data_IF_146971559504
#
_entry.id   IF_146971559504
#
_cell.length_a   1.000
_cell.length_b   1.000
_cell.length_c   1.000
_cell.angle_alpha   90.00
_cell.angle_beta   90.00
_cell.angle_gamma   90.00
#
_symmetry.space_group_name_H-M   'P 1'
#
loop_
_entity.id
_entity.type
_entity.pdbx_description
1 polymer ?
#
# COMPACT_ATOMS: atom_id res chain seq x y z
N UNK A 1 -2.87 -22.78 -21.27
CA UNK A 1 -1.05 -21.93 -20.70
C UNK A 1 -0.88 -20.17 -20.94
N UNK A 2 -1.06 -19.83 -21.42
CA UNK A 2 -0.21 -18.35 -21.60
C UNK A 2 -1.30 -17.75 -21.36
N UNK A 3 -2.37 -17.89 -21.73
CA UNK A 3 -3.97 -16.96 -21.26
C UNK A 3 -4.30 -17.18 -19.78
N UNK A 4 -4.03 -18.01 -18.74
CA UNK A 4 -3.58 -18.18 -17.30
C UNK A 4 -2.65 -17.81 -17.20
N UNK A 5 -1.30 -17.41 -17.59
CA UNK A 5 -0.45 -17.18 -17.26
C UNK A 5 -0.19 -15.46 -17.08
N UNK A 6 -0.68 -14.83 -18.45
CA UNK A 6 -1.36 -13.68 -18.72
C UNK A 6 -2.32 -13.24 -17.46
N UNK A 7 -3.22 -13.56 -17.10
CA UNK A 7 -4.33 -13.58 -15.95
C UNK A 7 -3.95 -13.21 -14.72
N UNK A 8 -2.73 -14.46 -14.58
CA UNK A 8 -2.15 -14.39 -13.11
C UNK A 8 -1.39 -13.80 -12.85
N UNK A 9 -0.12 -13.48 -13.72
CA UNK A 9 0.54 -12.28 -13.41
C UNK A 9 -0.15 -11.07 -13.60
N UNK A 10 -1.11 -10.58 -14.45
CA UNK A 10 -1.94 -9.45 -13.93
C UNK A 10 -2.65 -9.40 -12.99
N UNK A 11 -2.86 -10.14 -12.18
CA UNK A 11 -3.73 -10.29 -11.02
C UNK A 11 -2.64 -9.89 -10.17
N UNK A 12 -1.68 -10.57 -9.77
CA UNK A 12 -0.48 -10.68 -8.69
C UNK A 12 -0.11 -8.95 -8.82
N UNK A 13 0.24 -8.70 -10.22
CA UNK A 13 0.37 -6.75 -10.37
C UNK A 13 -0.16 -5.74 -9.58
N UNK A 14 -1.66 -6.27 -9.75
CA UNK A 14 -3.04 -5.47 -9.52
C UNK A 14 -2.57 -5.58 -7.84
N UNK A 15 -2.59 -6.32 -7.03
CA UNK A 15 -2.90 -7.28 -5.88
C UNK A 15 -0.98 -6.57 -4.94
N UNK A 16 -0.30 -6.45 -5.71
CA UNK A 16 1.21 -5.87 -5.45
C UNK A 16 1.17 -4.39 -5.28
N UNK A 17 0.35 -3.55 -6.93
CA UNK A 17 -0.06 -2.22 -6.41
C UNK A 17 -0.50 -1.74 -5.88
N UNK A 18 -2.23 -2.67 -5.27
CA UNK A 18 -2.89 -2.01 -4.29
C UNK A 18 -2.08 -2.31 -2.74
N UNK A 19 -1.75 -3.28 -2.35
CA UNK A 19 -0.85 -3.42 -1.27
C UNK A 19 0.34 -2.34 -0.65
N UNK A 20 0.87 -2.08 -2.11
CA UNK A 20 2.10 -1.02 -1.72
C UNK A 20 1.82 0.35 -2.08
N UNK A 21 0.35 0.82 -2.85
CA UNK A 21 0.27 1.86 -2.91
C UNK A 21 0.93 3.49 -2.28
N UNK A 22 1.48 4.00 -2.47
CA UNK A 22 2.35 5.54 -2.11
C UNK A 22 3.16 5.09 -1.01
N UNK A 23 3.29 4.25 -0.17
CA UNK A 23 3.67 3.83 0.84
C UNK A 23 5.27 3.80 0.41
N UNK A 24 6.22 4.41 1.09
CA UNK A 24 7.74 4.94 1.47
C UNK A 24 8.45 4.69 2.68
N UNK A 25 9.37 3.80 2.90
CA UNK A 25 9.98 3.72 3.90
C UNK A 25 11.26 4.35 4.30
N UNK A 26 11.21 5.06 5.42
CA UNK A 26 11.89 6.42 5.59
C UNK A 26 13.51 5.79 5.76
N UNK A 27 14.41 7.09 5.39
CA UNK A 27 15.89 6.49 6.18
C UNK A 27 15.94 7.19 7.57
N UNK A 28 16.65 6.03 8.18
CA UNK A 28 17.27 6.08 9.79
C UNK A 28 17.88 7.94 10.05
N UNK A 29 17.92 8.63 11.11
CA UNK A 29 18.37 9.87 11.02
C UNK A 29 20.06 9.86 11.73
N UNK A 30 20.88 7.83 11.89
CA UNK A 30 21.82 7.98 12.31
C UNK A 30 22.50 7.05 11.98
N UNK A 31 21.99 7.03 10.40
CA UNK A 31 22.94 6.09 9.47
C UNK A 31 22.22 5.56 8.37
N UNK A 32 21.78 6.50 7.92
CA UNK A 32 20.96 6.43 5.95
C UNK A 32 20.50 4.84 6.05
N UNK A 33 20.44 4.09 6.69
CA UNK A 33 19.71 2.85 6.51
C UNK A 33 18.26 2.83 6.41
N UNK A 34 17.58 2.42 5.49
CA UNK A 34 15.79 2.36 5.63
C UNK A 34 15.56 1.56 7.03
N UNK A 35 14.44 1.94 7.55
CA UNK A 35 13.77 1.58 8.43
C UNK A 35 13.25 0.25 8.34
N UNK A 36 13.06 -1.06 9.34
CA UNK A 36 12.80 -2.15 9.60
C UNK A 36 11.28 -2.21 8.40
N UNK A 37 11.13 -3.13 7.73
CA UNK A 37 9.90 -3.88 7.56
C UNK A 37 8.65 -3.65 8.67
N UNK A 38 7.67 -2.81 8.59
CA UNK A 38 6.72 -3.28 9.58
C UNK A 38 4.98 -3.02 8.92
N UNK A 39 4.04 -3.26 9.86
CA UNK A 39 3.60 -3.41 8.94
C UNK A 39 2.58 -2.07 8.96
N UNK A 40 2.38 -0.72 8.93
CA UNK A 40 2.42 0.60 7.95
C UNK A 40 3.08 0.48 6.64
N UNK A 41 4.22 -0.27 5.78
CA UNK A 41 4.25 -0.55 4.97
C UNK A 41 3.84 -0.86 3.96
N UNK A 42 2.30 -1.30 3.96
CA UNK A 42 1.28 -2.31 3.35
C UNK A 42 -0.30 -2.21 3.80
N UNK A 43 -0.85 -2.18 2.94
CA UNK A 43 -2.09 -1.56 2.83
C UNK A 43 -2.93 -2.78 3.45
N UNK A 44 -3.57 -3.50 4.49
CA UNK A 44 -4.41 -4.14 5.18
C UNK A 44 -6.12 -4.06 4.34
N UNK A 45 -6.98 -4.89 4.78
CA UNK A 45 -8.31 -5.33 4.58
C UNK A 45 -8.60 -6.18 5.71
N UNK A 46 -10.22 -5.45 6.40
CA UNK A 46 -10.68 -6.14 7.26
C UNK A 46 -11.97 -6.86 6.61
N UNK A 47 -12.12 -7.07 5.65
CA UNK A 47 -13.46 -8.12 5.03
C UNK A 47 -13.39 -9.49 5.16
N UNK A 48 -14.27 -9.68 6.00
CA UNK A 48 -14.35 -11.42 6.15
C UNK A 48 -14.53 -11.84 4.64
N UNK A 49 -15.58 -11.35 4.35
CA UNK A 49 -15.95 -11.86 2.75
C UNK A 49 -14.73 -12.79 1.68
N UNK A 50 -14.01 -11.53 1.63
CA UNK A 50 -12.75 -11.55 1.20
C UNK A 50 -11.82 -12.40 1.37
N UNK A 51 -11.76 -12.02 2.92
CA UNK A 51 -10.69 -12.96 3.49
C UNK A 51 -11.06 -14.46 3.65
N UNK A 52 -12.53 -15.22 3.54
CA UNK A 52 -12.30 -16.47 3.02
C UNK A 52 -12.11 -16.68 1.40
N UNK A 53 -12.53 -16.10 0.96
CA UNK A 53 -12.33 -16.23 -0.75
C UNK A 53 -10.80 -16.81 -0.97
N UNK A 54 -9.83 -15.37 -0.37
CA UNK A 54 -8.39 -15.26 -0.87
C UNK A 54 -7.52 -15.61 0.22
N UNK A 55 -8.11 -16.90 0.94
CA UNK A 55 -7.27 -17.57 2.28
C UNK A 55 -6.16 -16.47 2.84
N UNK A 56 -7.19 -15.09 3.58
CA UNK A 56 -6.89 -14.47 4.35
C UNK A 56 -5.73 -13.35 4.03
N UNK A 57 -5.30 -13.46 2.49
CA UNK A 57 -4.32 -12.49 1.64
C UNK A 57 -4.30 -11.06 2.30
N UNK A 58 -5.41 -10.77 3.11
CA UNK A 58 -5.38 -9.52 3.81
C UNK A 58 -4.71 -9.69 5.40
N UNK A 59 -4.51 -10.33 5.51
CA UNK A 59 -3.11 -10.07 6.92
C UNK A 59 -1.80 -9.77 6.14
N UNK A 60 -1.89 -9.86 5.20
CA UNK A 60 -0.31 -9.11 4.15
C UNK A 60 0.90 -8.20 5.34
N UNK A 61 0.22 -7.43 6.50
CA UNK A 61 0.79 -6.36 6.66
C UNK A 61 1.52 -7.09 7.77
N UNK A 62 0.70 -7.73 8.52
CA UNK A 62 1.38 -8.61 9.79
C UNK A 62 2.63 -10.06 8.85
N UNK A 63 2.42 -10.53 7.88
CA UNK A 63 3.15 -11.14 7.16
C UNK A 63 4.61 -10.97 7.14
N UNK A 64 4.29 -9.21 6.34
CA UNK A 64 5.76 -8.62 5.95
C UNK A 64 6.57 -7.98 7.45
N UNK A 65 5.46 -7.65 8.33
CA UNK A 65 6.35 -7.37 9.46
C UNK A 65 7.15 -8.91 10.19
N UNK A 66 6.26 -10.02 10.55
CA UNK A 66 6.82 -11.37 11.28
C UNK A 66 6.60 -12.24 10.26
N UNK A 67 7.49 -12.47 8.82
CA UNK A 67 6.95 -13.45 7.70
C UNK A 67 7.80 -15.36 8.73
N UNK A 68 8.11 -15.53 9.72
CA UNK A 68 8.01 -16.54 10.01
C UNK A 68 7.18 -16.83 11.22
N UNK A 69 5.88 -16.17 11.48
CA UNK A 69 4.45 -16.28 12.19
C UNK A 69 4.18 -17.36 11.51
N UNK A 70 3.48 -18.58 11.87
CA UNK A 70 2.15 -19.00 11.17
C UNK A 70 1.18 -18.07 10.77
N UNK A 71 0.88 -18.84 9.20
CA UNK A 71 -0.30 -17.85 8.82
C UNK A 71 -1.76 -17.86 9.47
N UNK A 72 -2.82 -18.92 10.49
CA UNK A 72 -3.48 -19.56 11.11
C UNK A 72 -3.17 -18.10 12.71
N UNK A 73 -2.02 -17.45 12.85
CA UNK A 73 -1.91 -16.13 13.98
C UNK A 73 -1.52 -15.17 13.57
N UNK A 74 -1.43 -15.06 11.93
CA UNK A 74 -1.49 -13.78 11.30
C UNK A 74 -2.17 -12.59 12.53
N UNK A 75 -2.07 -11.36 12.44
CA UNK A 75 -2.65 -10.31 13.71
C UNK A 75 -3.11 -9.04 12.46
N UNK A 76 -4.10 -8.37 12.94
CA UNK A 76 -3.93 -6.85 12.77
C UNK A 76 -3.39 -6.27 13.72
N UNK A 77 -3.32 -5.02 12.61
CA UNK A 77 -2.72 -4.23 13.89
C UNK A 77 -2.62 -2.83 12.91
N UNK A 78 -3.32 -1.64 14.73
CA UNK A 78 -3.93 -0.25 14.08
C UNK A 78 -2.87 0.69 12.92
N UNK A 79 -1.98 0.61 13.29
CA UNK A 79 -1.21 1.14 12.74
C UNK A 79 -1.06 0.73 10.87
N UNK A 80 -1.14 -0.14 10.78
CA UNK A 80 -1.87 -1.11 9.27
C UNK A 80 -2.30 -0.02 8.30
N UNK A 81 -2.13 0.82 7.46
CA UNK A 81 -3.01 1.57 6.22
C UNK A 81 -3.97 1.14 5.90
N UNK A 82 -5.85 0.83 6.22
CA UNK A 82 -6.55 0.16 5.65
C UNK A 82 -7.58 0.65 4.52
N UNK A 83 -7.57 -0.28 3.62
CA UNK A 83 -8.46 -0.28 2.74
C UNK A 83 -9.94 0.21 2.59
N UNK A 84 -10.61 0.84 2.21
CA UNK A 84 -12.08 1.48 2.28
C UNK A 84 -12.96 0.13 1.42
N UNK A 85 -12.90 -1.24 1.26
CA UNK A 85 -13.02 -1.99 0.68
C UNK A 85 -12.60 -3.71 1.07
N UNK A 86 -13.37 -4.84 0.46
CA UNK A 86 -12.76 -5.79 -0.11
C UNK A 86 -11.89 -5.65 -1.39
N UNK A 87 -10.61 -6.86 -1.29
CA UNK A 87 -9.94 -6.96 -2.29
C UNK A 87 -10.95 -6.87 -3.95
N UNK A 88 -12.01 -7.65 -3.78
CA UNK A 88 -12.16 -7.47 -5.46
C UNK A 88 -12.70 -6.24 -5.67
N UNK A 89 -13.47 -5.46 -4.53
CA UNK A 89 -13.65 -4.01 -4.81
C UNK A 89 -12.23 -2.92 -5.69
N UNK A 90 -11.42 -3.56 -4.76
CA UNK A 90 -10.78 -2.29 -4.49
C UNK A 90 -9.39 -2.87 -6.01
N UNK A 91 -9.36 -4.37 -6.78
CA UNK A 91 -8.86 -4.65 -7.88
C UNK A 91 -9.78 -3.90 -8.99
N UNK A 92 -10.92 -3.57 -8.95
CA UNK A 92 -12.10 -3.31 -9.90
C UNK A 92 -11.42 -1.67 -10.34
N UNK A 93 -11.17 -1.12 -9.02
CA UNK A 93 -10.53 0.43 -8.98
C UNK A 93 -9.77 0.78 -9.14
N UNK A 94 -8.51 -0.06 -8.85
CA UNK A 94 -7.17 0.09 -9.48
C UNK A 94 -6.90 -0.33 -10.93
N UNK A 95 -7.78 -0.83 -11.51
CA UNK A 95 -8.33 -0.72 -13.13
C UNK A 95 -8.18 0.36 -13.31
N UNK A 96 -9.12 1.21 -13.10
CA UNK A 96 -9.65 2.66 -13.23
C UNK A 96 -8.27 3.85 -12.12
N UNK A 97 -7.30 4.37 -13.03
CA UNK A 97 -6.23 4.95 -11.86
C UNK A 97 -7.42 6.29 -11.87
N UNK A 98 -8.35 7.14 -12.41
CA UNK A 98 -8.45 8.56 -11.77
C UNK A 98 -9.69 7.92 -10.76
N UNK A 99 -10.41 6.82 -10.74
CA UNK A 99 -11.48 6.73 -9.36
C UNK A 99 -10.16 6.55 -8.37
N UNK A 100 -9.64 5.35 -8.69
CA UNK A 100 -8.77 4.86 -8.10
C UNK A 100 -7.83 5.99 -6.88
N UNK A 101 -7.23 7.11 -7.42
CA UNK A 101 -6.71 8.02 -6.71
C UNK A 101 -7.36 8.68 -6.86
N UNK A 102 -8.72 9.40 -6.57
CA UNK A 102 -9.55 10.04 -5.92
C UNK A 102 -10.10 9.34 -4.53
N UNK A 103 -9.42 8.33 -4.56
CA UNK A 103 -9.91 7.19 -3.13
C UNK A 103 -8.63 7.01 -2.29
N UNK A 104 -7.83 7.05 -3.25
CA UNK A 104 -6.93 6.02 -2.40
C UNK A 104 -5.25 7.59 -1.80
N UNK A 105 -5.52 8.73 -2.86
CA UNK A 105 -4.34 9.73 -2.61
C UNK A 105 -4.77 10.14 -1.82
N UNK A 106 -6.30 10.72 -1.26
CA UNK A 106 -6.88 10.75 0.36
C UNK A 106 -6.14 10.32 1.91
N UNK A 107 -6.36 8.72 1.60
CA UNK A 107 -6.08 7.93 2.19
C UNK A 107 -4.65 7.70 2.66
N UNK A 108 -4.31 7.50 1.49
CA UNK A 108 -2.26 7.83 1.71
C UNK A 108 -2.27 8.85 2.62
N UNK A 109 -2.51 10.62 2.27
CA UNK A 109 -2.17 11.64 2.80
C UNK A 109 -2.49 11.73 4.19
N UNK A 110 -3.78 10.96 4.77
CA UNK A 110 -4.46 10.70 6.10
C UNK A 110 -3.52 9.73 6.82
N UNK A 111 -2.86 8.35 6.32
CA UNK A 111 -2.23 8.23 6.83
C UNK A 111 -0.23 8.54 7.40
N UNK A 112 -0.23 9.74 6.61
CA UNK A 112 1.21 10.41 6.77
C UNK A 112 0.84 11.37 7.30
N UNK A 113 -0.64 12.03 8.35
CA UNK A 113 -0.83 12.86 8.70
C UNK A 113 -1.33 13.98 8.10
N UNK A 114 -1.07 14.11 6.56
CA UNK A 114 -1.00 15.52 6.00
C UNK A 114 0.12 15.86 5.01
N UNK A 115 1.49 14.68 5.57
CA UNK A 115 2.37 15.01 5.07
C UNK A 115 2.99 14.49 3.80
N UNK A 116 2.78 14.95 2.87
CA UNK A 116 2.60 14.60 1.24
C UNK A 116 3.97 13.64 1.49
N UNK A 117 5.24 14.59 1.91
CA UNK A 117 6.80 14.51 1.01
C UNK A 117 7.09 13.08 1.68
N UNK A 118 6.70 12.14 3.05
CA UNK A 118 7.07 10.57 2.76
C UNK A 118 5.99 10.02 1.99
N UNK A 119 5.33 10.40 0.84
CA UNK A 119 5.38 9.61 0.45
C UNK A 119 5.71 8.89 -0.90
N UNK A 120 5.62 7.39 -1.58
CA UNK A 120 6.58 7.34 -2.54
C UNK A 120 5.87 8.23 -3.92
N UNK A 121 6.45 9.14 -4.44
CA UNK A 121 5.79 9.98 -5.66
C UNK A 121 6.20 9.89 -6.34
N UNK A 122 6.07 9.28 -8.16
CA UNK A 122 6.46 9.09 -9.32
C UNK A 122 7.47 10.24 -9.94
N UNK A 123 9.16 9.92 -9.64
CA UNK A 123 10.03 11.20 -9.64
C UNK A 123 9.81 12.83 -10.42
N UNK A 124 9.28 11.83 -12.28
CA UNK A 124 8.73 13.44 -12.94
C UNK A 124 7.36 14.09 -12.96
N UNK A 125 6.81 13.46 -11.39
CA UNK A 125 5.72 14.03 -11.27
C UNK A 125 5.98 14.57 -9.84
N UNK A 126 7.22 14.51 -9.16
CA UNK A 126 7.25 14.90 -7.65
C UNK A 126 7.01 16.50 -7.66
N UNK A 127 7.69 17.12 -7.93
CA UNK A 127 7.73 18.75 -7.39
C UNK A 127 6.06 19.32 -7.87
N UNK A 128 5.19 18.94 -9.49
CA UNK A 128 3.98 18.71 -9.11
C UNK A 128 2.90 18.52 -8.82
N UNK A 129 3.36 17.49 -7.55
CA UNK A 129 2.44 16.83 -6.84
C UNK A 129 2.92 17.64 -5.42
N UNK A 130 4.11 17.78 -5.04
CA UNK A 130 4.03 18.51 -3.60
C UNK A 130 3.64 19.74 -3.73
N UNK A 131 3.60 20.60 -5.08
CA UNK A 131 3.18 22.34 -4.86
C UNK A 131 1.72 21.90 -4.88
N UNK A 132 0.71 21.22 -5.08
CA UNK A 132 -0.14 20.76 -4.96
C UNK A 132 -0.32 20.64 -4.04
N UNK A 133 -0.27 20.06 -3.10
CA UNK A 133 0.14 20.10 -1.50
C UNK A 133 0.40 21.03 -0.38
N UNK A 134 1.38 22.04 -1.49
CA UNK A 134 1.80 23.14 -0.16
C UNK A 134 3.31 22.63 0.42
N UNK A 135 3.69 21.49 -0.06
CA UNK A 135 4.67 20.76 0.62
C UNK A 135 6.12 21.44 -0.18
N UNK A 136 7.11 22.00 0.15
CA UNK A 136 8.23 21.99 -0.37
C UNK A 136 8.91 20.84 -0.76
N UNK A 137 9.38 20.54 -1.32
CA UNK A 137 10.78 19.27 -1.58
C UNK A 137 11.60 19.37 -0.71
N UNK A 138 11.93 18.54 0.58
CA UNK A 138 13.13 18.27 0.50
C UNK A 138 14.90 18.57 -0.31
N UNK A 139 15.32 19.63 0.51
CA UNK A 139 16.21 19.45 -0.63
C UNK A 139 17.50 18.31 -0.30
N UNK A 140 17.87 17.75 -1.01
CA UNK A 140 18.83 16.63 -1.43
C UNK A 140 19.86 16.96 -0.96
#
# INVERSE_FOLDING_TARGET
LLIQAFFGFSLLEVVNYLEHYGLLRQRTAKGGRYERPTARHSWNSNNVVTNVFLYHLQRHSDHHANPTRRYQALRDYEEAPQLPAGYATMILLALIPPLWRKVMDKRLLAHYNGDITKANIHPPKRDKVLARYGAKAASA
#
